data_IF_951293499786
#
_entry.id   IF_951293499786
#
_cell.length_a   1.000
_cell.length_b   1.000
_cell.length_c   1.000
_cell.angle_alpha   90.00
_cell.angle_beta   90.00
_cell.angle_gamma   90.00
#
_symmetry.space_group_name_H-M   'P 1'
#
loop_
_entity.id
_entity.type
_entity.pdbx_description
1 polymer ?
#
# COMPACT_ATOMS: atom_id res chain seq x y z
N UNK A 1 13.63 77.72 61.87
CA UNK A 1 12.94 76.36 62.99
C UNK A 1 12.72 74.86 61.87
N UNK A 2 13.60 74.83 62.13
CA UNK A 2 13.76 72.34 61.54
C UNK A 2 13.21 72.45 60.94
N UNK A 3 13.75 71.24 60.35
CA UNK A 3 14.90 70.34 59.88
C UNK A 3 15.00 69.55 59.04
N UNK A 4 16.64 69.03 58.35
CA UNK A 4 16.68 67.97 57.75
C UNK A 4 16.23 66.68 57.28
N UNK A 5 15.99 66.45 55.57
CA UNK A 5 16.43 65.02 55.19
C UNK A 5 17.31 65.03 54.26
N UNK A 6 18.02 64.17 54.60
CA UNK A 6 18.93 63.60 52.76
C UNK A 6 18.39 62.46 52.41
N UNK A 7 18.80 62.18 51.18
CA UNK A 7 20.07 61.49 50.63
C UNK A 7 20.24 61.10 49.58
N UNK A 8 21.38 60.92 48.81
CA UNK A 8 21.72 59.70 47.80
C UNK A 8 20.93 60.16 46.04
N UNK A 9 22.96 60.58 45.33
CA UNK A 9 22.68 60.24 43.84
C UNK A 9 23.11 58.53 43.49
N UNK A 10 22.15 58.34 42.52
CA UNK A 10 22.54 56.71 42.07
C UNK A 10 23.24 57.14 40.89
N UNK A 11 24.33 56.45 40.57
CA UNK A 11 24.89 56.63 39.11
C UNK A 11 24.74 55.47 38.61
N UNK A 12 24.00 55.82 37.22
CA UNK A 12 23.14 54.81 36.35
C UNK A 12 24.67 54.14 35.46
N UNK A 13 24.88 52.72 35.67
CA UNK A 13 25.45 52.07 34.74
C UNK A 13 24.62 51.31 33.34
N UNK A 14 25.49 52.02 32.57
CA UNK A 14 24.88 51.17 31.13
C UNK A 14 25.43 50.45 30.80
N UNK A 15 24.96 49.25 31.08
CA UNK A 15 25.65 47.97 30.34
C UNK A 15 24.57 47.43 29.08
N UNK A 16 25.59 47.80 27.90
CA UNK A 16 25.21 47.22 26.58
C UNK A 16 25.33 45.81 26.91
N UNK A 17 23.88 45.36 26.31
CA UNK A 17 24.09 43.45 26.27
C UNK A 17 23.90 42.99 25.19
N UNK A 18 25.48 42.61 23.99
CA UNK A 18 24.94 42.20 23.06
C UNK A 18 24.25 40.58 23.20
N UNK A 19 23.54 40.88 22.86
CA UNK A 19 22.70 39.55 22.92
C UNK A 19 22.96 38.43 21.48
N UNK A 20 23.84 37.93 21.58
CA UNK A 20 24.25 36.90 20.76
C UNK A 20 23.61 35.86 21.06
N UNK A 21 22.17 36.00 19.81
CA UNK A 21 21.20 35.02 19.48
C UNK A 21 22.51 33.43 19.40
N UNK A 22 22.64 32.93 19.30
CA UNK A 22 22.69 31.61 19.10
C UNK A 22 21.29 31.14 18.59
N UNK A 23 21.11 30.35 17.17
CA UNK A 23 20.66 29.58 16.43
C UNK A 23 19.77 28.60 17.38
N UNK A 24 18.43 28.62 17.65
CA UNK A 24 17.47 27.43 18.54
C UNK A 24 17.77 26.34 17.47
N UNK A 25 18.40 25.61 18.03
CA UNK A 25 18.08 23.82 17.75
C UNK A 25 16.69 23.46 17.04
N UNK A 26 16.72 23.41 16.04
CA UNK A 26 15.13 23.35 15.60
C UNK A 26 14.30 22.54 16.23
N UNK A 27 13.60 23.01 17.07
CA UNK A 27 12.58 22.70 18.06
C UNK A 27 11.72 21.23 16.89
N UNK A 28 11.63 20.21 17.52
CA UNK A 28 10.90 18.79 16.72
C UNK A 28 9.55 20.04 16.76
N UNK A 29 8.56 20.42 15.45
CA UNK A 29 7.70 20.47 15.41
C UNK A 29 6.99 19.21 15.66
N UNK A 30 6.12 18.96 16.85
CA UNK A 30 5.13 17.76 16.91
C UNK A 30 4.79 17.72 15.49
N UNK A 31 4.91 16.60 14.96
CA UNK A 31 4.29 16.53 12.99
C UNK A 31 2.55 16.33 13.54
N UNK A 32 2.04 17.37 13.36
CA UNK A 32 0.67 16.96 12.94
C UNK A 32 0.18 16.22 11.79
N UNK A 33 -0.47 15.18 11.64
CA UNK A 33 -0.64 14.39 10.44
C UNK A 33 -2.39 15.02 10.35
N UNK A 34 -2.90 15.49 9.92
CA UNK A 34 -4.17 15.75 10.22
C UNK A 34 -5.40 14.80 9.37
N UNK A 35 -4.91 14.41 8.32
CA UNK A 35 -5.57 12.51 7.36
C UNK A 35 -4.51 11.08 8.37
N UNK A 36 -3.77 11.41 8.65
CA UNK A 36 -3.44 10.16 9.65
C UNK A 36 -2.89 9.34 8.62
N UNK A 37 -1.99 9.74 7.30
CA UNK A 37 -1.12 8.83 6.55
C UNK A 37 -0.39 8.36 7.06
N UNK A 38 0.67 9.22 7.53
CA UNK A 38 1.89 9.51 7.98
C UNK A 38 2.93 10.48 8.14
N UNK A 39 2.78 11.09 7.07
CA UNK A 39 3.30 12.14 6.40
C UNK A 39 2.79 13.55 7.40
N UNK A 40 3.85 14.18 8.21
CA UNK A 40 3.28 15.62 8.82
C UNK A 40 2.69 16.31 7.80
N UNK A 41 1.65 17.17 8.23
CA UNK A 41 1.33 18.60 7.71
C UNK A 41 2.33 19.64 7.12
N UNK A 42 3.17 19.61 8.21
CA UNK A 42 4.34 20.58 7.70
C UNK A 42 5.14 19.99 6.04
N UNK A 43 5.46 18.78 5.72
CA UNK A 43 6.31 18.47 4.92
C UNK A 43 4.82 18.68 3.60
N UNK A 44 3.98 17.98 4.05
CA UNK A 44 2.66 18.02 2.79
C UNK A 44 2.67 19.94 2.23
N UNK A 45 2.89 20.64 3.20
CA UNK A 45 2.42 22.05 3.16
C UNK A 45 3.68 22.65 2.37
N UNK A 46 5.09 22.55 2.88
CA UNK A 46 6.33 23.48 2.52
C UNK A 46 7.58 22.21 2.26
N UNK A 47 7.30 21.24 1.70
CA UNK A 47 8.23 20.12 1.24
C UNK A 47 9.16 20.03 3.06
N UNK A 48 10.24 19.13 2.37
CA UNK A 48 11.05 18.45 3.62
C UNK A 48 12.79 18.93 3.58
N UNK A 49 13.12 19.45 4.25
CA UNK A 49 14.08 19.70 4.51
C UNK A 49 14.98 18.69 5.20
N UNK A 50 15.65 17.98 4.70
CA UNK A 50 16.38 16.27 5.38
C UNK A 50 17.84 16.54 6.10
N UNK A 51 18.65 17.77 5.43
CA UNK A 51 19.78 17.83 5.93
C UNK A 51 19.87 19.13 6.81
N UNK A 52 18.74 19.80 6.93
CA UNK A 52 18.51 20.94 7.46
C UNK A 52 19.34 22.58 7.10
N UNK A 53 19.77 22.26 5.55
CA UNK A 53 20.39 23.53 5.12
C UNK A 53 20.26 24.18 4.67
N UNK A 54 18.62 24.61 4.92
CA UNK A 54 17.53 25.61 4.27
C UNK A 54 16.96 25.42 2.89
N UNK A 55 17.32 24.33 2.22
CA UNK A 55 17.08 23.84 0.92
C UNK A 55 16.03 23.01 1.06
N UNK A 56 15.14 22.55 0.28
CA UNK A 56 13.81 21.33 0.35
C UNK A 56 14.23 20.35 -0.90
N UNK A 57 14.86 19.50 -0.07
CA UNK A 57 15.06 17.93 -0.67
C UNK A 57 14.03 17.24 -1.69
N UNK A 58 12.79 17.26 -0.44
CA UNK A 58 11.78 16.57 -1.60
C UNK A 58 10.32 17.77 -1.29
N UNK A 59 9.83 18.27 -2.20
CA UNK A 59 9.06 19.10 -2.39
C UNK A 59 7.96 17.99 -2.72
N UNK A 60 7.02 17.60 -1.56
CA UNK A 60 5.56 16.96 -1.70
C UNK A 60 4.69 17.79 -2.15
N UNK A 61 4.42 19.38 -1.40
CA UNK A 61 3.54 19.94 -2.27
C UNK A 61 3.09 19.75 -3.86
N UNK A 62 4.54 20.21 -4.60
CA UNK A 62 4.50 20.18 -6.26
C UNK A 62 4.25 18.22 -6.50
N UNK A 63 5.10 17.17 -5.76
CA UNK A 63 4.11 16.11 -5.90
C UNK A 63 2.44 15.80 -5.93
N UNK A 64 1.97 16.80 -5.22
CA UNK A 64 0.49 16.59 -5.02
C UNK A 64 -0.09 16.35 -3.71
N UNK A 65 1.01 16.69 -2.55
CA UNK A 65 0.54 15.74 -0.99
C UNK A 65 -0.29 17.12 -0.72
N UNK A 66 -1.61 16.26 0.62
CA UNK A 66 -2.68 17.57 0.76
C UNK A 66 -2.73 17.23 2.12
N UNK A 67 -2.35 17.42 3.40
CA UNK A 67 -2.88 16.99 4.72
C UNK A 67 -4.22 17.07 4.93
N UNK A 68 -5.00 17.29 4.27
CA UNK A 68 -6.71 16.97 4.34
C UNK A 68 -6.84 15.79 3.67
N UNK A 69 -6.02 14.89 2.78
CA UNK A 69 -6.44 13.68 1.85
C UNK A 69 -5.18 12.81 1.77
N UNK A 70 -5.31 11.85 2.15
CA UNK A 70 -4.31 11.01 2.62
C UNK A 70 -3.58 10.73 1.18
N UNK A 71 -2.13 10.40 1.34
CA UNK A 71 -1.54 10.01 0.15
C UNK A 71 -0.96 8.89 0.64
N UNK A 72 -0.03 8.57 -1.04
CA UNK A 72 0.60 6.72 -0.81
C UNK A 72 1.60 7.20 -1.93
N UNK A 73 3.03 7.21 -1.38
CA UNK A 73 4.09 8.05 -2.59
C UNK A 73 4.61 6.20 -2.85
N UNK A 74 4.76 5.81 -3.66
CA UNK A 74 5.99 4.70 -4.36
C UNK A 74 7.09 5.05 -5.59
N UNK A 75 8.20 4.85 -5.09
CA UNK A 75 8.94 5.03 -6.10
C UNK A 75 9.68 3.99 -7.18
N UNK A 76 8.91 3.54 -8.13
CA UNK A 76 9.21 2.36 -8.73
C UNK A 76 10.34 2.54 -10.04
N UNK A 77 11.55 1.58 -9.38
CA UNK A 77 12.84 1.36 -10.00
C UNK A 77 12.00 0.22 -10.99
N UNK A 78 12.79 0.22 -11.97
CA UNK A 78 12.27 -0.90 -13.20
C UNK A 78 13.70 -1.52 -14.25
N UNK A 79 13.38 -2.81 -14.86
CA UNK A 79 14.12 -3.67 -15.30
C UNK A 79 14.10 -2.88 -16.87
N UNK A 80 14.86 -2.91 -17.82
CA UNK A 80 14.18 -2.67 -19.29
C UNK A 80 13.22 -3.26 -19.56
N UNK A 81 12.27 -2.61 -20.00
CA UNK A 81 11.15 -3.43 -20.50
C UNK A 81 9.96 -4.09 -19.58
N UNK A 82 10.09 -3.71 -18.41
CA UNK A 82 9.37 -4.50 -17.44
C UNK A 82 8.52 -3.82 -16.49
N UNK A 83 8.61 -2.29 -16.80
CA UNK A 83 7.52 -1.40 -16.35
C UNK A 83 6.37 -0.99 -17.07
N UNK A 84 5.38 -1.19 -16.49
CA UNK A 84 3.69 -1.42 -16.47
C UNK A 84 3.99 0.00 -17.22
N UNK A 85 2.46 -0.28 -18.55
CA UNK A 85 2.51 0.60 -19.04
C UNK A 85 2.11 2.24 -17.82
N UNK A 86 1.40 3.08 -19.13
CA UNK A 86 0.83 4.45 -18.25
C UNK A 86 -0.76 4.21 -17.81
N UNK A 87 -1.39 3.21 -18.83
CA UNK A 87 -2.68 2.74 -18.44
C UNK A 87 -2.88 1.46 -17.77
N UNK A 88 -2.08 0.84 -17.29
CA UNK A 88 -1.57 0.37 -15.92
C UNK A 88 -1.25 1.06 -14.36
N UNK A 89 -0.30 2.27 -14.93
CA UNK A 89 -0.51 3.27 -13.62
C UNK A 89 -1.56 3.73 -13.39
N UNK A 90 -2.52 3.91 -14.56
CA UNK A 90 -3.72 4.66 -14.28
C UNK A 90 -4.64 3.86 -13.28
N UNK A 91 -4.85 2.86 -13.76
CA UNK A 91 -5.49 1.69 -13.57
C UNK A 91 -5.17 1.88 -11.78
N UNK A 92 -4.16 1.59 -11.33
CA UNK A 92 -3.38 1.48 -10.11
C UNK A 92 -3.62 2.41 -9.31
N UNK A 93 -3.65 3.79 -9.88
CA UNK A 93 -4.49 4.99 -9.41
C UNK A 93 -5.87 5.23 -9.05
N UNK A 94 -6.53 4.93 -9.86
CA UNK A 94 -7.52 4.78 -9.52
C UNK A 94 -8.46 3.28 -8.29
N UNK A 95 -7.55 2.61 -8.58
CA UNK A 95 -8.45 1.81 -7.59
C UNK A 95 -8.11 2.00 -6.14
N UNK A 96 -7.00 2.96 -5.60
CA UNK A 96 -6.82 4.00 -4.80
C UNK A 96 -7.70 5.15 -4.12
N UNK A 97 -8.45 5.53 -5.51
CA UNK A 97 -8.91 6.77 -5.74
C UNK A 97 -10.45 6.50 -5.13
N UNK A 98 -10.97 5.60 -5.23
CA UNK A 98 -12.40 4.67 -5.18
C UNK A 98 -12.20 4.23 -3.67
N UNK A 99 -11.35 3.88 -3.24
CA UNK A 99 -11.37 3.34 -2.17
C UNK A 99 -12.17 4.20 -0.99
N UNK A 100 -13.20 3.64 -0.39
CA UNK A 100 -14.19 4.23 0.69
C UNK A 100 -13.71 4.37 2.22
N UNK A 101 -12.48 5.22 1.89
CA UNK A 101 -11.60 5.55 2.98
C UNK A 101 -11.96 6.66 3.59
N UNK A 102 -12.07 7.59 4.59
CA UNK A 102 -13.07 9.28 4.97
C UNK A 102 -12.16 9.50 4.83
N UNK A 103 -11.57 11.21 4.97
CA UNK A 103 -10.88 11.82 5.16
C UNK A 103 -11.32 13.65 5.59
N UNK A 104 -10.02 14.47 6.23
CA UNK A 104 -10.58 15.58 6.22
C UNK A 104 -11.57 16.19 5.55
N UNK A 105 -10.75 16.14 4.47
CA UNK A 105 -11.70 17.12 3.38
C UNK A 105 -13.13 16.76 2.99
N UNK A 106 -13.36 15.50 3.46
CA UNK A 106 -14.72 15.03 3.34
C UNK A 106 -14.94 14.24 1.63
N UNK A 107 -14.13 14.07 1.02
CA UNK A 107 -13.68 12.76 -0.14
C UNK A 107 -13.33 11.71 -0.08
N UNK A 108 -13.63 10.71 -0.41
CA UNK A 108 -12.97 9.10 -0.36
C UNK A 108 -11.99 9.10 -0.95
N UNK A 109 -11.38 8.12 -0.47
CA UNK A 109 -10.12 7.54 -1.66
C UNK A 109 -8.79 7.56 -1.01
N UNK A 110 -7.79 7.73 -1.48
CA UNK A 110 -6.12 7.86 -1.05
C UNK A 110 -5.41 8.61 -2.27
N UNK A 111 -4.73 9.40 -2.55
CA UNK A 111 -3.63 10.00 -3.80
C UNK A 111 -2.86 8.81 -3.52
N UNK A 112 -2.55 8.09 -4.34
CA UNK A 112 -1.74 7.05 -4.84
C UNK A 112 -0.60 8.09 -6.01
N UNK A 113 0.19 8.53 -5.17
CA UNK A 113 1.67 9.07 -6.24
C UNK A 113 2.10 8.29 -6.71
N UNK A 114 2.81 7.58 -7.72
CA UNK A 114 3.57 6.95 -8.82
C UNK A 114 4.62 7.34 -9.23
N UNK A 115 5.68 7.29 -8.57
CA UNK A 115 6.70 7.69 -9.50
C UNK A 115 7.48 6.71 -10.17
N UNK A 116 7.69 6.56 -11.56
CA UNK A 116 8.53 6.15 -12.61
C UNK A 116 9.73 6.58 -13.26
N UNK A 117 9.79 8.09 -12.87
CA UNK A 117 10.70 9.13 -13.24
C UNK A 117 10.72 9.50 -14.72
N UNK A 118 11.38 9.37 -15.83
CA UNK A 118 11.23 10.33 -16.95
C UNK A 118 10.82 9.12 -17.47
N UNK A 119 10.66 7.52 -17.28
CA UNK A 119 10.13 6.44 -18.44
C UNK A 119 8.46 6.78 -19.18
N UNK A 120 7.63 7.75 -18.35
CA UNK A 120 6.52 7.83 -18.28
C UNK A 120 6.18 9.62 -18.70
N UNK A 121 5.15 10.10 -18.25
CA UNK A 121 4.56 11.12 -18.70
C UNK A 121 5.25 11.93 -17.41
N UNK A 122 4.90 13.36 -17.78
CA UNK A 122 4.88 14.27 -15.81
C UNK A 122 4.02 13.74 -15.19
N UNK A 123 2.67 13.09 -15.17
CA UNK A 123 1.94 12.70 -14.30
C UNK A 123 2.96 11.45 -13.39
N UNK A 124 3.95 10.78 -14.19
CA UNK A 124 4.35 9.74 -13.17
C UNK A 124 5.88 10.14 -13.06
N UNK A 125 6.14 11.28 -12.71
CA UNK A 125 7.82 11.61 -13.03
C UNK A 125 7.66 12.52 -11.52
N UNK A 126 8.31 11.80 -10.58
CA UNK A 126 8.33 12.84 -9.12
C UNK A 126 9.73 12.91 -9.19
N UNK A 127 10.43 12.10 -10.14
CA UNK A 127 12.00 12.97 -9.80
C UNK A 127 12.94 11.87 -9.35
N UNK A 128 12.25 10.86 -9.20
CA UNK A 128 12.94 9.48 -8.50
C UNK A 128 13.18 8.42 -9.30
N UNK A 129 12.22 7.47 -9.84
CA UNK A 129 12.22 6.49 -10.23
C UNK A 129 13.12 6.14 -11.37
N UNK A 130 14.11 4.93 -11.65
CA UNK A 130 14.74 4.83 -12.71
C UNK A 130 14.77 3.10 -13.13
N UNK A 131 15.68 3.28 -14.69
CA UNK A 131 16.08 2.04 -15.07
C UNK A 131 17.38 1.66 -14.72
N UNK A 132 16.72 0.02 -13.91
CA UNK A 132 18.56 -0.24 -13.43
C UNK A 132 18.77 -1.27 -14.22
N UNK A 133 19.70 -1.93 -14.15
CA UNK A 133 20.45 -3.21 -14.91
C UNK A 133 19.57 -4.40 -14.82
N UNK A 134 19.34 -4.59 -16.13
CA UNK A 134 18.60 -6.46 -15.77
C UNK A 134 19.55 -7.30 -15.07
N UNK A 135 18.87 -7.88 -13.77
CA UNK A 135 19.59 -8.97 -13.00
C UNK A 135 18.04 -9.91 -12.56
N UNK A 136 18.45 -11.25 -12.51
CA UNK A 136 17.97 -12.34 -11.33
C UNK A 136 17.93 -11.72 -10.12
N UNK A 137 16.78 -11.53 -9.52
CA UNK A 137 16.88 -11.32 -7.84
C UNK A 137 16.77 -12.37 -7.75
N UNK A 138 17.66 -12.62 -6.37
CA UNK A 138 16.95 -13.83 -5.80
C UNK A 138 16.37 -13.66 -4.36
N UNK A 139 15.98 -12.42 -3.80
CA UNK A 139 15.54 -12.17 -2.75
C UNK A 139 15.93 -10.76 -2.38
N UNK A 140 14.68 -10.14 -1.35
CA UNK A 140 14.76 -8.57 -0.60
C UNK A 140 16.21 -8.21 -0.36
N UNK A 141 17.00 -9.18 -0.14
CA UNK A 141 18.48 -8.79 0.46
C UNK A 141 19.05 -7.73 -1.19
N UNK A 142 18.31 -8.24 -2.71
CA UNK A 142 18.56 -7.69 -4.18
C UNK A 142 18.35 -6.45 -4.23
N UNK A 143 16.93 -6.46 -3.77
CA UNK A 143 15.99 -4.93 -3.79
C UNK A 143 16.36 -4.17 -2.79
N UNK A 144 17.29 -4.42 -1.58
CA UNK A 144 17.85 -3.45 -0.59
C UNK A 144 19.58 -3.16 -0.60
N UNK A 145 19.81 -3.96 -1.73
CA UNK A 145 21.02 -3.67 -2.62
C UNK A 145 20.71 -2.69 -3.99
N UNK A 146 19.80 -2.57 -4.52
CA UNK A 146 19.13 -1.87 -5.51
C UNK A 146 19.14 -0.50 -5.05
N UNK A 147 17.74 -0.55 -4.20
CA UNK A 147 17.39 0.77 -3.48
C UNK A 147 18.67 1.44 -2.98
N UNK A 148 20.03 0.89 -1.84
CA UNK A 148 21.05 1.48 -1.41
C UNK A 148 21.80 2.61 -2.57
N UNK A 149 21.36 2.07 -3.98
CA UNK A 149 22.62 2.50 -5.05
C UNK A 149 21.14 3.91 -6.01
N UNK A 150 20.17 3.38 -5.66
CA UNK A 150 19.07 4.43 -6.83
C UNK A 150 18.09 5.28 -5.92
N UNK A 151 17.71 4.95 -4.78
CA UNK A 151 17.09 5.15 -4.09
C UNK A 151 17.68 6.60 -3.20
N UNK A 152 17.01 7.77 -3.56
CA UNK A 152 17.67 9.26 -2.60
C UNK A 152 17.13 8.92 -0.57
N UNK A 153 17.88 9.03 -0.05
CA UNK A 153 17.89 8.83 0.95
C UNK A 153 16.57 9.43 2.21
N UNK A 154 16.64 11.01 1.24
CA UNK A 154 16.11 12.02 1.86
C UNK A 154 13.93 11.77 1.64
N UNK A 155 13.94 10.68 0.53
CA UNK A 155 13.02 9.92 0.49
C UNK A 155 12.40 8.61 1.41
N UNK A 156 13.40 7.96 2.48
CA UNK A 156 13.07 7.12 3.50
C UNK A 156 12.14 7.50 4.57
N UNK A 157 11.51 6.28 4.90
CA UNK A 157 10.25 6.51 5.31
C UNK A 157 9.01 7.18 4.71
N UNK A 158 8.97 8.00 3.83
CA UNK A 158 7.47 8.26 3.19
C UNK A 158 7.18 7.00 2.42
N UNK A 159 8.41 7.14 1.24
CA UNK A 159 8.47 6.37 0.08
C UNK A 159 8.38 5.01 0.14
N UNK A 160 7.52 3.91 -0.95
CA UNK A 160 7.24 2.74 -0.68
C UNK A 160 8.21 2.41 -2.15
N UNK A 161 9.46 1.78 -1.67
CA UNK A 161 10.70 1.64 -2.61
C UNK A 161 10.41 0.44 -3.37
N UNK A 162 9.99 -0.20 -4.94
CA UNK A 162 9.52 -1.17 -5.48
C UNK A 162 10.23 -1.15 -6.96
N UNK A 163 10.50 -2.66 -7.13
CA UNK A 163 11.29 -3.24 -8.15
C UNK A 163 10.34 -3.56 -9.73
N UNK A 164 9.89 -3.58 -10.81
CA UNK A 164 9.19 -3.76 -11.81
C UNK A 164 10.51 -4.78 -11.89
N UNK A 165 10.76 -6.11 -11.67
CA UNK A 165 11.89 -6.79 -12.45
C UNK A 165 11.38 -8.20 -13.39
N UNK A 166 12.45 -8.52 -14.06
CA UNK A 166 11.83 -9.89 -14.73
C UNK A 166 11.11 -11.07 -13.90
N UNK A 167 12.48 -11.55 -13.28
CA UNK A 167 12.17 -12.61 -12.00
C UNK A 167 12.83 -12.50 -10.51
N UNK A 168 12.31 -13.61 -9.78
CA UNK A 168 13.08 -14.05 -8.53
C UNK A 168 13.35 -15.04 -8.26
N UNK A 169 14.37 -15.35 -7.61
CA UNK A 169 15.15 -16.92 -7.47
C UNK A 169 15.51 -17.91 -8.80
N UNK A 170 14.94 -19.08 -8.24
CA UNK A 170 14.52 -20.01 -9.19
C UNK A 170 13.40 -20.09 -9.84
N UNK A 171 12.28 -19.49 -9.51
CA UNK A 171 10.54 -19.61 -9.52
C UNK A 171 10.00 -18.90 -10.59
N UNK A 172 8.56 -19.29 -10.74
CA UNK A 172 7.91 -17.71 -11.45
C UNK A 172 7.24 -17.11 -10.65
N UNK A 173 7.18 -16.98 -9.31
CA UNK A 173 6.70 -16.22 -8.99
C UNK A 173 6.58 -14.83 -9.03
N UNK A 174 5.27 -14.33 -8.54
CA UNK A 174 4.68 -12.91 -9.58
C UNK A 174 5.26 -12.16 -8.49
N UNK A 175 5.56 -12.12 -7.10
CA UNK A 175 5.81 -10.84 -6.40
C UNK A 175 6.20 -11.30 -5.14
N UNK A 176 7.16 -10.23 -4.70
CA UNK A 176 7.48 -10.72 -2.96
C UNK A 176 7.64 -8.99 -2.75
N UNK A 177 7.44 -9.26 -0.92
CA UNK A 177 6.97 -8.12 -0.11
C UNK A 177 6.98 -8.24 1.15
N UNK A 178 7.50 -6.59 1.93
CA UNK A 178 7.24 -6.58 3.42
C UNK A 178 5.96 -6.48 3.60
N UNK A 179 5.95 -6.94 4.86
CA UNK A 179 4.32 -7.27 5.48
C UNK A 179 4.59 -5.42 6.55
N UNK A 180 3.93 -4.87 6.43
CA UNK A 180 3.47 -3.64 7.39
C UNK A 180 4.77 -2.77 6.97
N UNK A 181 4.98 -2.88 6.02
CA UNK A 181 6.79 -2.16 5.60
C UNK A 181 6.83 -1.88 4.10
N UNK A 182 7.34 -0.79 4.03
CA UNK A 182 7.65 -0.01 2.58
C UNK A 182 8.52 -0.83 2.23
N UNK A 183 8.38 -1.72 0.77
CA UNK A 183 9.48 -2.52 -0.32
C UNK A 183 8.64 -3.61 -0.47
N UNK A 184 8.65 -3.57 -1.89
CA UNK A 184 8.79 -4.74 -2.61
C UNK A 184 9.01 -5.11 -4.08
N UNK A 185 8.71 -6.47 -4.58
CA UNK A 185 9.15 -6.62 -6.01
C UNK A 185 7.61 -7.11 -6.94
N UNK A 186 7.84 -6.75 -8.12
CA UNK A 186 6.64 -7.31 -9.40
C UNK A 186 7.92 -7.84 -9.81
N UNK A 187 7.23 -8.98 -10.24
CA UNK A 187 8.57 -10.27 -11.04
C UNK A 187 7.36 -10.47 -12.40
N UNK A 188 6.57 -10.00 -13.02
CA UNK A 188 6.09 -11.35 -13.68
C UNK A 188 6.38 -10.73 -15.28
N UNK A 189 7.82 -11.15 -15.49
CA UNK A 189 8.77 -10.40 -16.72
C UNK A 189 8.92 -11.49 -17.70
N UNK A 190 9.58 -11.24 -18.55
CA UNK A 190 9.27 -12.42 -19.89
C UNK A 190 9.97 -13.81 -19.32
N UNK A 191 10.84 -13.87 -18.53
CA UNK A 191 11.72 -14.90 -18.60
C UNK A 191 10.78 -16.10 -18.12
N UNK A 192 9.50 -15.94 -17.10
CA UNK A 192 8.90 -16.97 -16.75
C UNK A 192 7.26 -16.78 -17.42
N UNK A 193 7.06 -15.34 -17.56
CA UNK A 193 5.76 -14.94 -18.02
C UNK A 193 5.23 -14.33 -19.11
N UNK A 194 6.31 -14.55 -20.07
CA UNK A 194 6.16 -14.48 -21.78
C UNK A 194 5.43 -13.19 -21.97
N UNK A 195 5.56 -12.13 -21.35
CA UNK A 195 4.37 -10.76 -21.56
C UNK A 195 3.23 -10.91 -20.63
N UNK A 196 3.25 -10.73 -19.54
CA UNK A 196 2.33 -10.40 -18.67
C UNK A 196 1.24 -9.23 -18.81
N UNK A 197 -0.22 -10.01 -18.81
CA UNK A 197 -1.36 -8.81 -19.31
C UNK A 197 -1.26 -7.93 -18.24
N UNK A 198 -2.03 -6.51 -18.51
CA UNK A 198 -2.26 -5.53 -17.84
C UNK A 198 -3.30 -5.94 -16.76
N UNK A 199 -4.05 -7.05 -17.01
CA UNK A 199 -4.79 -7.14 -15.30
C UNK A 199 -3.56 -8.34 -14.58
N UNK A 200 -2.49 -8.87 -14.74
CA UNK A 200 -1.09 -9.50 -14.18
C UNK A 200 -0.73 -8.44 -13.25
N UNK A 201 -0.22 -7.46 -13.86
CA UNK A 201 0.90 -6.55 -13.52
C UNK A 201 -0.37 -5.43 -12.31
N UNK A 202 -1.33 -5.14 -12.55
CA UNK A 202 -2.21 -4.40 -11.82
C UNK A 202 -2.49 -5.08 -10.63
N UNK A 203 -3.29 -6.47 -10.90
CA UNK A 203 -3.48 -7.76 -9.49
C UNK A 203 -2.18 -7.58 -9.16
N UNK A 204 -1.22 -7.85 -9.56
CA UNK A 204 0.07 -8.23 -8.30
C UNK A 204 0.62 -7.14 -7.68
N UNK A 205 0.55 -5.68 -8.50
CA UNK A 205 1.16 -4.70 -7.69
C UNK A 205 0.28 -3.90 -6.38
N UNK A 206 -1.32 -4.28 -6.90
CA UNK A 206 -2.01 -4.33 -5.72
C UNK A 206 -2.06 -4.49 -4.46
N UNK A 207 -1.59 -6.38 -5.22
CA UNK A 207 -1.29 -7.36 -3.88
C UNK A 207 -0.61 -7.01 -2.80
N UNK A 208 0.88 -6.82 -3.29
CA UNK A 208 2.53 -6.37 -3.30
C UNK A 208 2.25 -5.14 -1.65
N UNK A 209 1.76 -4.02 -2.81
CA UNK A 209 1.62 -2.55 -2.19
C UNK A 209 0.46 -3.41 -0.85
N UNK A 210 -0.40 -4.02 -1.04
CA UNK A 210 -1.31 -4.10 -0.03
C UNK A 210 -0.91 -4.99 1.48
N UNK A 211 0.39 -5.81 1.55
CA UNK A 211 1.01 -6.37 2.01
C UNK A 211 1.90 -5.07 3.21
N UNK A 212 2.24 -4.41 2.38
CA UNK A 212 3.08 -3.47 2.56
C UNK A 212 2.21 -2.02 4.12
N UNK A 213 1.05 -2.21 2.98
CA UNK A 213 -0.31 -1.60 3.85
C UNK A 213 -1.18 -2.50 4.95
N UNK A 214 -0.65 -3.37 5.17
CA UNK A 214 -0.74 -4.28 6.45
C UNK A 214 -2.00 -5.29 6.11
N UNK A 215 -2.12 -5.50 5.09
CA UNK A 215 -3.38 -6.37 4.33
C UNK A 215 -2.64 -7.75 4.46
N UNK A 216 -3.34 -8.43 4.67
CA UNK A 216 -3.21 -10.61 4.97
C UNK A 216 -4.32 -10.96 3.66
N UNK A 217 -4.28 -12.09 3.11
CA UNK A 217 -4.71 -12.67 1.81
C UNK A 217 -5.93 -13.13 2.49
N UNK A 218 -6.51 -13.14 3.56
CA UNK A 218 -8.06 -13.42 4.29
C UNK A 218 -8.44 -12.52 4.18
N UNK A 219 -8.10 -11.17 4.76
CA UNK A 219 -8.65 -9.89 4.77
C UNK A 219 -8.04 -9.14 6.75
N UNK A 220 -8.07 -10.80 7.19
CA UNK A 220 -7.82 -10.73 8.97
C UNK A 220 -6.58 -12.03 9.39
N UNK A 221 -6.87 -13.04 8.58
CA UNK A 221 -5.95 -14.12 8.44
C UNK A 221 -5.08 -14.41 7.14
N UNK A 222 -4.33 -15.38 7.64
CA UNK A 222 -3.53 -15.63 6.24
C UNK A 222 -4.27 -16.65 4.99
N UNK A 223 -5.82 -16.91 5.50
CA UNK A 223 -6.63 -17.78 4.82
C UNK A 223 -7.15 -17.77 3.13
N UNK A 224 -6.00 -18.33 2.59
CA UNK A 224 -6.58 -17.89 1.12
C UNK A 224 -8.06 -18.62 0.47
N UNK A 225 -7.75 -18.57 -0.84
CA UNK A 225 -8.70 -18.87 -1.59
C UNK A 225 -10.74 -18.61 -0.27
N UNK A 226 -10.61 -17.66 -0.14
CA UNK A 226 -11.90 -17.08 0.77
C UNK A 226 -12.84 -16.80 -0.25
N UNK A 227 -14.11 -17.49 -1.24
CA UNK A 227 -14.72 -16.82 -2.27
C UNK A 227 -15.61 -15.78 -2.26
N UNK A 228 -15.72 -15.67 -1.05
CA UNK A 228 -16.76 -14.11 -0.38
C UNK A 228 -15.16 -13.31 0.03
N UNK A 229 -14.25 -13.33 -0.16
CA UNK A 229 -13.04 -12.23 0.34
C UNK A 229 -12.99 -11.25 -1.14
N UNK A 230 -14.28 -10.67 -1.22
CA UNK A 230 -13.63 -9.44 -2.75
C UNK A 230 -12.90 -8.46 -2.85
N UNK A 231 -11.09 -9.25 -2.77
CA UNK A 231 -10.19 -8.49 -3.09
C UNK A 231 -8.96 -9.08 -3.49
N UNK A 232 -8.43 -8.23 -4.15
CA UNK A 232 -7.13 -8.44 -5.06
C UNK A 232 -6.01 -8.95 -3.75
N UNK A 233 -6.29 -8.94 -2.53
CA UNK A 233 -5.24 -9.97 -1.74
C UNK A 233 -5.84 -11.43 -1.57
N UNK A 234 -6.76 -11.74 -2.33
CA UNK A 234 -7.15 -13.47 -2.27
C UNK A 234 -6.48 -13.76 -3.91
N UNK A 235 -5.88 -14.54 -3.59
CA UNK A 235 -5.56 -15.23 -5.16
C UNK A 235 -5.94 -16.01 -5.59
N UNK A 236 -7.17 -15.94 -5.51
CA UNK A 236 -8.22 -16.33 -6.80
C UNK A 236 -8.34 -15.11 -7.84
N UNK A 237 -8.11 -13.99 -6.63
CA UNK A 237 -8.97 -12.74 -7.86
C UNK A 237 -7.42 -11.83 -8.11
N UNK A 238 -6.14 -11.81 -8.12
CA UNK A 238 -4.92 -11.30 -8.09
C UNK A 238 -4.93 -11.18 -9.53
N UNK A 239 -5.35 -12.28 -10.49
CA UNK A 239 -4.37 -11.85 -11.86
C UNK A 239 -5.49 -11.85 -12.76
N UNK A 240 -7.18 -11.93 -12.13
CA UNK A 240 -8.20 -11.49 -13.15
C UNK A 240 -8.93 -10.79 -12.22
N UNK A 241 -8.72 -10.54 -11.32
CA UNK A 241 -9.84 -9.38 -10.45
C UNK A 241 -11.17 -9.86 -10.08
N UNK A 242 -11.77 -9.55 -9.31
CA UNK A 242 -13.05 -9.89 -8.35
C UNK A 242 -13.93 -9.73 -9.96
N UNK A 243 -14.74 -10.92 -10.22
CA UNK A 243 -15.77 -10.49 -11.38
C UNK A 243 -17.03 -9.86 -10.90
N UNK A 244 -17.63 -8.54 -11.25
CA UNK A 244 -18.35 -8.00 -11.13
C UNK A 244 -20.22 -8.12 -11.99
N UNK A 245 -21.11 -8.35 -11.12
CA UNK A 245 -22.51 -8.48 -12.18
C UNK A 245 -22.81 -7.36 -13.07
N UNK A 246 -21.96 -6.44 -13.36
CA UNK A 246 -21.94 -5.58 -14.94
C UNK A 246 -21.37 -5.95 -15.80
N UNK A 247 -20.55 -7.41 -15.59
CA UNK A 247 -19.65 -7.71 -16.59
C UNK A 247 -18.19 -7.45 -16.74
N UNK A 248 -17.50 -6.44 -15.93
CA UNK A 248 -16.46 -5.52 -15.34
C UNK A 248 -15.70 -6.84 -14.31
N UNK A 249 -14.11 -6.57 -14.18
CA UNK A 249 -13.55 -7.17 -13.49
C UNK A 249 -12.77 -5.79 -12.14
N UNK A 250 -13.17 -6.04 -10.81
CA UNK A 250 -12.36 -5.04 -10.43
C UNK A 250 -11.10 -5.46 -8.91
N UNK A 251 -10.39 -4.78 -9.96
CA UNK A 251 -8.96 -4.68 -9.45
C UNK A 251 -9.10 -3.80 -8.01
N UNK A 252 -8.71 -4.69 -6.75
CA UNK A 252 -9.22 -3.70 -5.71
C UNK A 252 -9.12 -4.34 -3.98
N UNK A 253 -8.87 -3.77 -3.10
CA UNK A 253 -9.47 -4.73 -1.61
C UNK A 253 -11.01 -4.45 -1.67
N UNK A 254 -11.12 -4.98 -0.45
CA UNK A 254 -12.35 -5.44 -0.10
C UNK A 254 -12.76 -4.41 0.82
N UNK A 255 -13.72 -3.57 0.60
CA UNK A 255 -14.31 -2.40 0.80
C UNK A 255 -15.76 -2.18 2.09
N UNK A 256 -15.83 -3.68 1.58
CA UNK A 256 -17.05 -3.87 3.24
C UNK A 256 -17.31 -5.57 3.65
N UNK A 257 -17.37 -5.79 5.08
CA UNK A 257 -17.73 -6.84 5.96
C UNK A 257 -18.08 -7.74 5.05
N UNK A 258 -17.59 -9.18 4.69
CA UNK A 258 -18.51 -9.85 4.37
C UNK A 258 -19.09 -10.58 5.01
N UNK A 259 -19.81 -11.38 4.74
CA UNK A 259 -20.70 -12.34 5.73
C UNK A 259 -19.58 -14.06 6.72
N UNK A 260 -19.97 -13.98 7.68
CA UNK A 260 -18.76 -15.01 7.88
C UNK A 260 -20.03 -16.27 7.35
N UNK A 261 -18.75 -17.03 6.63
CA UNK A 261 -19.77 -18.65 6.20
C UNK A 261 -19.09 -19.40 7.77
N UNK A 262 -20.17 -20.18 7.62
CA UNK A 262 -20.06 -21.97 8.60
C UNK A 262 -19.91 -23.05 7.27
N UNK A 263 -18.56 -23.14 7.23
CA UNK A 263 -18.74 -24.26 5.88
C UNK A 263 -18.97 -25.71 6.36
N UNK A 264 -19.59 -26.00 7.63
CA UNK A 264 -20.24 -27.13 8.53
C UNK A 264 -21.61 -27.03 7.53
N UNK A 265 -22.26 -25.64 7.58
CA UNK A 265 -23.64 -24.94 7.43
C UNK A 265 -23.95 -23.81 7.10
N UNK A 266 -23.65 -24.43 5.79
CA UNK A 266 -23.99 -23.26 4.77
C UNK A 266 -25.31 -23.07 4.39
N UNK A 267 -25.87 -21.76 4.12
CA UNK A 267 -27.47 -21.39 3.71
C UNK A 267 -26.98 -21.28 2.03
N UNK A 268 -27.59 -22.50 1.45
CA UNK A 268 -28.13 -21.44 -0.31
C UNK A 268 -29.13 -20.95 -0.13
N UNK A 269 -29.87 -20.87 -0.10
CA UNK A 269 -31.02 -19.69 0.09
C UNK A 269 -30.16 -18.86 0.12
N UNK A 270 -29.27 -18.04 0.82
CA UNK A 270 -28.38 -16.90 1.19
C UNK A 270 -27.48 -16.63 0.45
N UNK A 271 -26.83 -17.27 -0.49
CA UNK A 271 -25.77 -17.68 -0.61
C UNK A 271 -24.45 -16.85 0.34
N UNK A 272 -23.93 -15.62 -0.53
CA UNK A 272 -22.98 -14.72 0.47
C UNK A 272 -23.46 -13.68 1.46
N UNK A 273 -24.75 -13.77 1.02
CA UNK A 273 -25.71 -12.37 1.82
C UNK A 273 -25.73 -11.55 0.77
N UNK A 274 -26.75 -10.00 1.42
CA UNK A 274 -26.34 -9.07 0.69
C UNK A 274 -25.52 -8.29 0.72
N UNK A 275 -24.23 -8.35 1.19
CA UNK A 275 -23.36 -7.70 0.88
C UNK A 275 -22.51 -7.72 0.38
N UNK A 276 -22.45 -9.22 -0.57
CA UNK A 276 -22.23 -9.63 -1.53
C UNK A 276 -22.35 -8.97 -2.63
N UNK A 277 -23.60 -7.80 -2.85
CA UNK A 277 -24.44 -7.69 -4.02
C UNK A 277 -23.30 -6.75 -4.88
N UNK A 278 -23.54 -7.14 -5.99
CA UNK A 278 -22.74 -6.76 -7.43
C UNK A 278 -21.37 -7.95 -7.88
N UNK A 279 -21.27 -8.83 -7.12
CA UNK A 279 -20.08 -9.70 -7.38
C UNK A 279 -20.93 -10.71 -7.78
N UNK A 280 -19.78 -11.85 -8.22
CA UNK A 280 -20.18 -12.72 -9.13
C UNK A 280 -19.40 -13.34 -8.27
N UNK A 281 -19.94 -14.96 -8.04
CA UNK A 281 -19.47 -16.38 -7.51
C UNK A 281 -19.97 -17.36 -8.30
N UNK A 282 -18.75 -18.22 -9.01
CA UNK A 282 -18.72 -18.89 -10.38
C UNK A 282 -20.02 -18.41 -11.72
N UNK A 283 -19.65 -16.92 -11.57
CA UNK A 283 -20.29 -16.61 -12.60
C UNK A 283 -22.22 -16.33 -12.75
N UNK A 284 -22.53 -16.55 -11.10
CA UNK A 284 -23.68 -16.16 -10.78
C UNK A 284 -23.86 -15.43 -9.90
N UNK A 285 -24.54 -13.95 -9.35
CA UNK A 285 -24.98 -13.56 -8.18
C UNK A 285 -24.63 -14.16 -6.82
N UNK A 286 -23.66 -13.51 -6.32
CA UNK A 286 -23.02 -13.60 -5.07
C UNK A 286 -24.14 -13.62 -3.93
N UNK A 287 -24.74 -12.41 -4.03
CA UNK A 287 -25.87 -11.90 -2.72
C UNK A 287 -27.39 -13.21 -2.91
N UNK A 288 -27.23 -14.20 -4.46
CA UNK A 288 -28.52 -14.71 -4.29
C UNK A 288 -28.56 -16.05 -4.35
N UNK A 289 -29.04 -17.62 -4.40
CA UNK A 289 -29.22 -18.30 -4.54
C UNK A 289 -27.54 -18.87 -4.40
N UNK A 290 -26.64 -20.18 -4.35
CA UNK A 290 -26.12 -20.84 -4.77
C UNK A 290 -26.04 -22.21 -4.15
N UNK A 291 -26.05 -22.91 -4.87
CA UNK A 291 -25.67 -24.37 -5.12
C UNK A 291 -24.41 -24.77 -4.86
N UNK A 292 -23.73 -24.74 -3.10
CA UNK A 292 -22.56 -24.48 -2.58
C UNK A 292 -21.91 -26.44 -3.14
N UNK A 293 -22.94 -27.01 -2.62
CA UNK A 293 -22.67 -28.90 -2.51
C UNK A 293 -22.11 -28.76 -4.29
N UNK A 294 -22.88 -28.40 -5.24
CA UNK A 294 -23.26 -28.54 -6.68
C UNK A 294 -23.67 -29.61 -6.99
N UNK A 295 -25.33 -30.06 -6.40
CA UNK A 295 -25.91 -31.24 -6.36
C UNK A 295 -27.22 -30.79 -7.26
N UNK A 296 -27.20 -29.78 -8.23
CA UNK A 296 -27.70 -28.95 -9.38
C UNK A 296 -29.50 -28.51 -8.48
N UNK A 297 -29.84 -28.67 -7.29
CA UNK A 297 -30.92 -27.50 -6.74
C UNK A 297 -30.52 -26.81 -5.42
N UNK A 298 -31.12 -25.84 -5.06
CA UNK A 298 -30.95 -25.46 -4.08
C UNK A 298 -31.90 -25.71 -2.73
N UNK A 299 -31.07 -26.17 -1.91
CA UNK A 299 -31.27 -27.09 -0.57
C UNK A 299 -32.29 -26.07 0.60
N UNK A 300 -32.90 -26.25 0.76
CA UNK A 300 -33.60 -25.93 2.32
C UNK A 300 -33.09 -26.12 3.50
N UNK A 301 -32.02 -27.16 3.89
CA UNK A 301 -31.75 -27.33 4.81
C UNK A 301 -29.89 -26.84 4.28
N UNK A 302 -29.12 -26.51 5.98
CA UNK A 302 -27.93 -26.50 5.53
C UNK A 302 -27.27 -27.40 5.04
N UNK A 303 -26.12 -27.11 4.18
CA UNK A 303 -25.11 -27.69 3.44
C UNK A 303 -23.69 -27.64 3.94
N UNK A 304 -22.44 -28.99 4.20
CA UNK A 304 -21.43 -28.76 4.10
C UNK A 304 -20.54 -29.04 2.93
N UNK A 305 -19.48 -28.02 3.21
CA UNK A 305 -18.59 -27.88 1.63
C UNK A 305 -17.50 -26.97 2.26
N UNK A 306 -16.93 -27.50 1.97
CA UNK A 306 -14.76 -26.95 1.89
C UNK A 306 -15.04 -25.82 1.05
N UNK A 307 -15.32 -24.45 1.51
CA UNK A 307 -14.83 -23.43 0.33
C UNK A 307 -13.79 -22.97 -0.14
N UNK A 308 -12.58 -22.92 0.64
CA UNK A 308 -11.73 -22.51 0.24
C UNK A 308 -10.26 -23.55 0.08
N UNK A 309 -10.72 -24.97 0.00
CA UNK A 309 -10.12 -26.11 -0.31
C UNK A 309 -8.96 -25.75 0.36
N UNK A 310 -9.04 -26.16 1.88
CA UNK A 310 -8.10 -26.50 2.68
C UNK A 310 -7.81 -27.59 3.40
N UNK A 311 -8.72 -28.53 3.07
CA UNK A 311 -9.15 -29.38 3.11
C UNK A 311 -9.88 -30.43 4.52
N UNK A 312 -10.69 -28.64 5.26
CA UNK A 312 -11.60 -29.45 6.44
C UNK A 312 -12.58 -27.93 6.39
N UNK A 313 -13.87 -28.49 6.87
CA UNK A 313 -14.78 -27.32 7.42
C UNK A 313 -14.73 -26.59 8.20
N UNK A 314 -14.26 -24.77 7.81
CA UNK A 314 -14.23 -24.06 9.14
C UNK A 314 -15.15 -22.53 9.10
N UNK A 315 -14.97 -21.89 9.94
CA UNK A 315 -16.02 -20.86 9.95
C UNK A 315 -15.02 -19.35 9.21
N UNK A 316 -15.39 -18.86 7.82
CA UNK A 316 -14.40 -18.22 6.92
C UNK A 316 -14.60 -16.71 7.57
N UNK A 317 -13.79 -15.97 7.89
CA UNK A 317 -14.43 -15.18 8.11
C UNK A 317 -13.52 -13.78 6.95
N UNK A 318 -14.28 -12.92 6.85
CA UNK A 318 -13.46 -12.04 5.64
C UNK A 318 -13.71 -10.65 5.89
N UNK A 319 -13.48 -9.82 6.78
CA UNK A 319 -13.42 -8.17 7.67
C UNK A 319 -13.45 -7.36 5.88
N UNK A 320 -13.50 -6.05 5.98
CA UNK A 320 -13.03 -5.11 5.14
C UNK A 320 -11.66 -5.04 5.21
N UNK A 321 -10.89 -5.04 4.53
CA UNK A 321 -9.73 -4.18 4.14
C UNK A 321 -9.21 -3.21 4.50
N UNK A 322 -9.98 -2.26 4.66
CA UNK A 322 -10.12 -0.31 4.73
C UNK A 322 -10.03 -0.55 6.55
N UNK A 323 -10.08 -1.63 7.38
CA UNK A 323 -10.53 -1.66 8.74
C UNK A 323 -8.98 -2.23 9.51
N UNK A 324 -7.97 -2.73 8.27
CA UNK A 324 -6.71 -3.65 8.86
C UNK A 324 -5.95 -3.11 8.01
N UNK A 325 -5.93 -2.11 7.11
CA UNK A 325 -5.04 -1.22 6.22
C UNK A 325 -4.08 -0.14 7.38
N UNK A 326 -2.99 -0.39 7.20
CA UNK A 326 -2.15 0.82 8.00
C UNK A 326 -1.08 1.17 6.62
N UNK A 327 -0.86 2.57 7.50
CA UNK A 327 0.03 3.31 6.26
C UNK A 327 1.67 3.51 7.16
N UNK A 328 2.25 2.96 7.01
CA UNK A 328 3.55 2.33 7.52
C UNK A 328 4.73 3.96 7.29
N UNK A 329 4.21 4.64 6.31
CA UNK A 329 4.84 5.86 6.54
C UNK A 329 5.03 6.61 7.62
N UNK A 330 6.41 6.52 8.32
CA UNK A 330 6.82 7.79 9.50
C UNK A 330 7.97 8.31 9.21
N UNK A 331 7.40 9.52 9.11
CA UNK A 331 8.59 11.02 8.87
C UNK A 331 9.68 10.97 10.21
N UNK A 332 10.61 9.53 9.62
CA UNK A 332 12.00 9.91 10.48
C UNK A 332 12.91 11.31 10.47
N UNK A 333 13.03 11.77 11.28
CA UNK A 333 14.12 12.93 11.40
C UNK A 333 15.59 12.34 11.59
N UNK A 334 16.36 12.47 10.50
CA UNK A 334 17.41 11.45 10.66
C UNK A 334 17.98 12.51 11.69
N UNK A 335 18.33 11.50 13.03
CA UNK A 335 18.87 11.98 14.28
C UNK A 335 19.23 11.77 15.41
N UNK A 336 17.98 10.28 15.44
CA UNK A 336 17.87 9.58 16.73
C UNK A 336 18.08 8.18 16.58
N UNK A 337 19.04 7.30 17.57
CA UNK A 337 19.34 6.04 17.22
C UNK A 337 17.77 5.21 17.50
N UNK A 338 17.61 4.82 17.10
CA UNK A 338 16.40 3.82 16.96
C UNK A 338 16.39 2.26 17.66
N UNK A 339 15.71 2.39 18.39
CA UNK A 339 16.09 0.81 18.87
C UNK A 339 15.81 -0.47 17.86
N UNK A 340 16.66 -0.99 17.69
CA UNK A 340 16.71 -2.48 16.29
C UNK A 340 15.09 -2.98 16.34
N UNK A 341 14.36 -2.10 15.56
CA UNK A 341 13.57 -3.16 15.10
C UNK A 341 13.64 -4.87 14.67
N UNK A 342 12.76 -5.61 15.45
CA UNK A 342 12.62 -6.92 14.35
C UNK A 342 13.11 -7.37 13.19
N UNK A 343 13.81 -7.46 12.44
CA UNK A 343 13.55 -7.70 10.66
C UNK A 343 12.24 -7.61 10.31
N UNK A 344 12.19 -6.94 8.98
CA UNK A 344 10.77 -7.13 8.81
C UNK A 344 10.19 -8.56 8.29
N UNK A 345 9.31 -8.68 8.52
CA UNK A 345 8.79 -10.23 7.85
C UNK A 345 8.24 -9.69 6.25
N UNK A 346 8.80 -10.86 5.46
CA UNK A 346 8.51 -11.14 4.22
C UNK A 346 7.59 -11.54 3.67
N UNK A 347 6.35 -11.62 2.78
CA UNK A 347 5.62 -12.64 2.14
C UNK A 347 5.91 -12.89 0.72
N UNK A 348 6.24 -14.03 0.88
CA UNK A 348 6.50 -14.43 -0.98
C UNK A 348 4.79 -14.85 -1.27
N UNK A 349 4.64 -14.46 -2.81
CA UNK A 349 3.79 -14.82 -3.67
C UNK A 349 3.58 -15.78 -3.71
N UNK A 350 2.57 -16.65 -3.49
CA UNK A 350 2.93 -18.05 -4.15
C UNK A 350 1.77 -17.97 -5.51
N UNK A 351 1.46 -17.13 -6.17
CA UNK A 351 0.92 -17.13 -7.08
C UNK A 351 2.19 -16.94 -8.33
N UNK A 352 2.07 -17.80 -9.40
CA UNK A 352 3.26 -18.68 -10.29
C UNK A 352 2.29 -18.63 -11.61
N UNK A 353 3.65 -17.92 -12.82
CA UNK A 353 3.16 -18.13 -14.03
C UNK A 353 2.86 -19.51 -14.44
N UNK A 354 3.00 -20.80 -13.70
CA UNK A 354 2.36 -22.01 -13.69
C UNK A 354 0.74 -21.78 -13.89
N UNK A 355 0.58 -21.60 -11.82
CA UNK A 355 -0.62 -21.07 -12.35
C UNK A 355 -1.88 -20.67 -13.57
N UNK A 356 -0.77 -19.41 -13.52
CA UNK A 356 -1.57 -18.24 -14.65
C UNK A 356 -1.60 -19.34 -16.08
N UNK A 357 -0.60 -20.16 -16.53
CA UNK A 357 -0.94 -21.02 -17.60
C UNK A 357 -2.04 -21.99 -17.46
N UNK A 358 -2.16 -22.62 -16.34
CA UNK A 358 -3.17 -23.60 -15.59
C UNK A 358 -4.73 -22.78 -16.02
N UNK A 359 -4.81 -21.53 -16.08
CA UNK A 359 -5.24 -20.74 -16.08
C UNK A 359 -6.05 -20.08 -17.27
N UNK A 360 -4.89 -20.73 -18.31
CA UNK A 360 -4.95 -20.04 -19.63
C UNK A 360 -5.05 -18.47 -19.92
N UNK A 361 -4.39 -18.20 -18.87
CA UNK A 361 -3.85 -17.03 -18.77
C UNK A 361 -2.98 -15.97 -19.95
N UNK A 362 -1.76 -16.81 -19.97
CA UNK A 362 -0.07 -16.46 -20.77
C UNK A 362 -0.43 -17.75 -21.26
N UNK A 363 0.57 -18.00 -22.31
CA UNK A 363 0.64 -19.10 -23.80
C UNK A 363 1.45 -20.38 -22.60
#
# INVERSE_FOLDING_TARGET
>A
MKMRRTAHMMLAVASLVLLNILPTSAASVPAYDTDGDGIPDSWEMYGYDADGDGAIDVDYPAMGANPNHKDVFVEMDYMPGELGSEEDLDRIVQSFATLNISNPDRKPGINLHLDAGSARSAKYNLGGGNEVPHQGLRNMGDWARIKARHFNPAREGIFHYMIWGDYHGHNSSSGLGYKNKAGFIVTVGKTYWGGASSDIRVGTFLHELGHNLGLDHGGNDSENGKPHYFSVMNYDYQLTGVPKKDGTFYFGYSQTDALSLDESALSERRGFGFKARGYLYEGKPADRNIDFNHNGKIDDVPVAKDLNNNGYESVLSAPSDLKTMRFPAQAVSHGRGISPEPPPEIEINLITADDAREQGLIP
#
